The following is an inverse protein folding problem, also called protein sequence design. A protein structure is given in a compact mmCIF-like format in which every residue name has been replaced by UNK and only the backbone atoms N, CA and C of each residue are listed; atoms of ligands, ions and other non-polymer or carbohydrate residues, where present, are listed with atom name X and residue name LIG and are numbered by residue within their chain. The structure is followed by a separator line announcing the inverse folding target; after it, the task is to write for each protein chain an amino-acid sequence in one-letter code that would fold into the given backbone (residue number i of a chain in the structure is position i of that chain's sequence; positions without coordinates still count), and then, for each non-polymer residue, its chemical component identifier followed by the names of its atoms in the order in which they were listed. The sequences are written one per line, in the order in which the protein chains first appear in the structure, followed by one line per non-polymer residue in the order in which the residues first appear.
data_IF_953185040243
#
_entry.id   IF_953185040243
#
_cell.length_a   1.000
_cell.length_b   1.000
_cell.length_c   1.000
_cell.angle_alpha   90.00
_cell.angle_beta   90.00
_cell.angle_gamma   90.00
#
_symmetry.space_group_name_H-M   'P 1'
#
loop_
_entity.id
_entity.type
_entity.pdbx_description
1 polymer ?
#
# COMPACT_ATOMS: atom_id res chain seq x y z
N UNK A 1 17.81 0.27 1.43
CA UNK A 1 19.24 0.33 0.58
C UNK A 1 20.38 -0.68 2.07
N UNK A 2 20.85 -1.03 1.81
CA UNK A 2 21.76 -1.54 2.83
C UNK A 2 23.29 -1.70 2.34
N UNK A 3 24.23 -0.71 2.85
CA UNK A 3 25.61 -0.67 2.88
C UNK A 3 26.03 -1.96 3.47
N UNK A 4 26.67 -1.91 2.35
CA UNK A 4 27.97 -3.63 2.93
C UNK A 4 29.22 -3.03 3.34
N UNK A 5 29.74 -3.15 4.52
CA UNK A 5 31.18 -2.87 5.07
C UNK A 5 32.49 -3.64 4.15
N UNK A 6 33.45 -2.90 4.30
CA UNK A 6 34.38 -3.18 3.62
C UNK A 6 35.00 -4.62 3.74
N UNK A 7 34.51 -5.26 4.94
CA UNK A 7 35.03 -6.46 4.88
C UNK A 7 34.27 -7.57 4.83
N UNK A 8 32.73 -7.34 4.24
CA UNK A 8 31.82 -8.24 3.73
C UNK A 8 32.31 -8.68 1.99
N UNK A 9 32.91 -7.43 1.38
CA UNK A 9 33.30 -8.01 -0.08
C UNK A 9 34.35 -8.93 -0.26
N UNK A 10 35.18 -9.79 1.01
CA UNK A 10 35.73 -10.49 0.82
C UNK A 10 34.77 -12.17 0.57
N UNK A 11 33.88 -11.38 0.80
CA UNK A 11 33.02 -13.06 0.29
C UNK A 11 32.52 -13.19 -0.55
N UNK A 12 32.32 -14.38 -1.66
CA UNK A 12 31.86 -14.73 -2.70
C UNK A 12 30.53 -13.88 -3.12
N UNK A 13 30.72 -13.55 -3.93
CA UNK A 13 28.89 -12.89 -4.86
C UNK A 13 27.90 -14.00 -4.30
N UNK A 14 26.96 -13.78 -3.31
CA UNK A 14 26.36 -14.21 -3.15
C UNK A 14 24.78 -14.51 -4.47
N UNK A 15 24.47 -15.80 -4.86
CA UNK A 15 23.78 -16.24 -5.78
C UNK A 15 22.42 -16.02 -5.38
N UNK A 16 21.94 -15.17 -6.38
CA UNK A 16 20.55 -15.03 -6.30
C UNK A 16 19.65 -16.27 -6.57
N UNK A 17 18.99 -16.68 -5.84
CA UNK A 17 18.33 -18.05 -5.81
C UNK A 17 17.25 -18.14 -7.34
N UNK A 18 17.06 -18.74 -8.07
CA UNK A 18 16.21 -19.14 -9.51
C UNK A 18 14.83 -19.03 -8.29
N UNK A 19 13.96 -18.22 -8.38
CA UNK A 19 11.90 -18.24 -7.91
C UNK A 19 11.75 -19.14 -9.10
N UNK A 20 11.26 -19.72 -8.99
CA UNK A 20 10.12 -21.35 -9.48
C UNK A 20 9.21 -20.16 -9.87
N UNK A 21 8.68 -19.41 -8.72
CA UNK A 21 6.80 -19.07 -8.59
C UNK A 21 7.14 -18.12 -8.70
N UNK A 22 6.99 -16.67 -10.25
CA UNK A 22 6.62 -15.45 -10.17
C UNK A 22 4.76 -15.29 -9.58
N UNK A 23 5.66 -14.08 -8.78
CA UNK A 23 4.38 -13.66 -8.15
C UNK A 23 3.77 -12.20 -9.16
N UNK A 24 2.60 -12.46 -10.00
CA UNK A 24 2.11 -11.94 -10.34
C UNK A 24 0.84 -10.73 -9.88
N UNK A 25 1.14 -9.47 -9.21
CA UNK A 25 0.27 -8.44 -8.39
C UNK A 25 -0.47 -8.08 -9.86
N UNK A 26 -2.09 -8.52 -10.08
CA UNK A 26 -3.09 -8.56 -10.06
C UNK A 26 -3.64 -7.06 -10.10
N UNK A 27 -4.06 -6.22 -11.03
CA UNK A 27 -4.80 -4.79 -10.77
C UNK A 27 -5.97 -4.94 -9.38
N UNK A 28 -5.52 -3.73 -8.48
CA UNK A 28 -6.09 -3.67 -7.77
C UNK A 28 -7.58 -3.34 -7.61
N UNK A 29 -8.66 -4.20 -6.95
CA UNK A 29 -10.04 -3.80 -7.01
C UNK A 29 -10.58 -3.26 -5.85
N UNK A 30 -10.05 -3.25 -4.88
CA UNK A 30 -10.45 -3.14 -3.40
C UNK A 30 -9.48 -2.93 -2.32
N UNK A 31 -9.76 -1.51 -1.81
CA UNK A 31 -8.86 -1.55 -0.37
C UNK A 31 -9.72 -1.71 0.79
N UNK A 32 -9.03 -2.24 2.47
CA UNK A 32 -10.09 -2.39 3.14
C UNK A 32 -8.48 -1.89 3.89
N UNK A 33 -8.98 -0.50 4.49
CA UNK A 33 -7.82 0.39 5.65
C UNK A 33 -8.46 0.13 7.45
N UNK A 34 -7.14 -0.29 7.87
CA UNK A 34 -6.93 -0.29 9.53
C UNK A 34 -6.09 0.45 10.36
N UNK A 35 -6.77 0.76 11.39
CA UNK A 35 -5.73 1.84 12.44
C UNK A 35 -4.40 0.78 12.34
N UNK A 36 -3.55 1.30 12.71
CA UNK A 36 -1.94 0.19 13.07
C UNK A 36 -2.24 0.61 14.79
N UNK A 37 -1.88 -1.13 15.11
CA UNK A 37 -1.47 -1.40 16.44
C UNK A 37 -3.10 -1.85 17.07
N UNK A 38 -3.90 -2.11 15.92
CA UNK A 38 -4.99 -3.21 16.35
C UNK A 38 -4.41 -4.18 16.13
N UNK A 39 -5.67 -5.55 16.62
CA UNK A 39 -5.57 -7.20 16.18
C UNK A 39 -5.55 -7.07 14.74
N UNK A 40 -4.53 -8.08 13.73
CA UNK A 40 -3.88 -7.79 12.67
C UNK A 40 -5.46 -8.84 12.45
N UNK A 41 -5.34 -9.08 10.94
CA UNK A 41 -6.04 -10.40 10.48
C UNK A 41 -4.38 -11.17 10.21
N UNK A 42 -4.10 -12.08 10.27
CA UNK A 42 -2.82 -12.90 10.16
C UNK A 42 -3.35 -13.78 9.02
N UNK A 43 -1.87 -14.49 8.29
CA UNK A 43 -2.10 -15.03 7.46
C UNK A 43 -2.65 -16.84 7.50
N UNK A 44 -2.81 -17.13 8.51
CA UNK A 44 -3.68 -18.33 9.21
C UNK A 44 -5.03 -18.09 9.34
N UNK A 45 -5.28 -16.55 9.24
CA UNK A 45 -6.80 -16.87 9.71
C UNK A 45 -7.58 -16.00 8.47
N UNK A 46 -6.82 -15.32 7.51
CA UNK A 46 -7.11 -14.34 6.32
C UNK A 46 -8.11 -14.83 5.47
N UNK A 47 -8.18 -16.27 5.27
CA UNK A 47 -9.10 -16.92 4.86
C UNK A 47 -10.76 -17.13 5.63
N UNK A 48 -10.90 -17.11 6.07
CA UNK A 48 -12.04 -17.14 7.21
C UNK A 48 -12.30 -15.35 7.08
N UNK A 49 -14.03 -15.82 6.64
CA UNK A 49 -14.60 -15.05 6.75
C UNK A 49 -15.04 -14.12 7.74
N UNK A 50 -15.05 -14.99 9.00
CA UNK A 50 -15.66 -14.42 10.05
C UNK A 50 -14.58 -13.47 11.14
N UNK A 51 -13.49 -13.64 10.51
CA UNK A 51 -12.05 -12.58 10.96
C UNK A 51 -12.31 -11.26 10.40
N UNK A 52 -12.81 -11.01 9.23
CA UNK A 52 -13.08 -9.87 8.53
C UNK A 52 -14.61 -9.06 9.08
N UNK A 53 -15.29 -9.79 9.17
CA UNK A 53 -16.88 -9.40 9.71
C UNK A 53 -17.20 -8.59 10.81
N UNK A 54 -16.43 -9.45 11.99
CA UNK A 54 -16.34 -8.39 13.33
C UNK A 54 -15.91 -7.12 13.22
N UNK A 55 -14.21 -7.13 12.90
CA UNK A 55 -14.00 -5.82 12.86
C UNK A 55 -14.96 -4.47 11.44
N UNK A 56 -15.19 -5.17 10.74
CA UNK A 56 -15.92 -4.56 9.20
C UNK A 56 -17.08 -4.04 10.02
N UNK A 57 -17.79 -4.95 11.47
CA UNK A 57 -19.09 -4.43 11.65
C UNK A 57 -18.67 -3.80 13.56
N UNK A 58 -17.75 -3.37 13.47
CA UNK A 58 -17.49 -3.05 14.90
C UNK A 58 -17.81 -1.41 15.04
N UNK A 59 -18.54 -0.63 15.77
CA UNK A 59 -18.61 0.56 16.02
C UNK A 59 -17.29 1.70 16.51
N UNK A 60 -16.28 0.96 17.13
CA UNK A 60 -15.24 1.22 18.27
C UNK A 60 -13.83 1.56 17.20
N UNK A 61 -12.81 2.12 17.87
CA UNK A 61 -11.99 2.47 16.96
C UNK A 61 -10.61 0.43 16.79
N UNK A 62 -11.89 -0.25 17.03
CA UNK A 62 -11.45 -1.51 16.21
C UNK A 62 -11.87 -1.86 15.04
N UNK A 63 -12.62 -0.83 14.14
CA UNK A 63 -13.42 -0.73 12.76
C UNK A 63 -12.67 -1.19 11.75
N UNK A 64 -12.58 -1.66 10.99
CA UNK A 64 -12.25 -1.71 9.32
C UNK A 64 -12.99 -0.76 8.50
N UNK A 65 -12.25 -0.55 7.65
CA UNK A 65 -13.34 0.27 6.61
C UNK A 65 -13.00 -0.61 5.43
N UNK A 66 -13.80 -0.77 4.33
CA UNK A 66 -13.72 -1.78 2.91
C UNK A 66 -14.65 -0.88 2.18
N UNK A 67 -13.29 0.18 1.29
CA UNK A 67 -13.87 1.27 0.46
C UNK A 67 -14.30 0.07 -0.80
N UNK A 68 -15.45 0.24 -1.04
CA UNK A 68 -15.96 -0.93 -1.79
C UNK A 68 -16.54 0.29 -3.57
N UNK A 69 -16.47 1.34 -3.23
CA UNK A 69 -16.54 2.30 -4.27
C UNK A 69 -15.51 1.69 -5.78
N UNK A 70 -15.81 1.71 -6.73
CA UNK A 70 -15.22 1.16 -7.96
C UNK A 70 -13.55 2.02 -8.38
N UNK A 71 -12.62 1.21 -8.28
CA UNK A 71 -11.40 1.65 -7.92
C UNK A 71 -10.95 1.62 -9.63
N UNK A 72 -10.07 2.66 -10.20
CA UNK A 72 -9.88 2.67 -11.51
C UNK A 72 -8.20 3.51 -11.23
N UNK A 73 -7.16 2.66 -12.60
CA UNK A 73 -6.17 2.89 -12.83
C UNK A 73 -5.29 2.86 -11.86
N UNK A 74 -5.06 1.83 -10.58
CA UNK A 74 -3.99 1.37 -9.44
C UNK A 74 -2.80 1.60 -9.97
N UNK A 75 -1.95 2.15 -10.09
CA UNK A 75 -0.50 2.23 -10.51
C UNK A 75 0.53 2.07 -8.94
N UNK A 76 1.44 1.23 -8.87
CA UNK A 76 2.52 1.55 -7.99
C UNK A 76 3.75 1.42 -8.59
N UNK A 77 4.33 2.94 -8.01
CA UNK A 77 5.45 3.53 -8.79
C UNK A 77 6.79 2.98 -8.35
N UNK A 78 7.16 2.10 -8.80
CA UNK A 78 9.13 2.09 -8.70
C UNK A 78 9.75 3.18 -7.78
N UNK A 79 10.70 2.30 -6.69
CA UNK A 79 11.26 3.40 -6.33
C UNK A 79 12.60 3.88 -7.44
N UNK A 80 13.59 4.88 -6.75
CA UNK A 80 14.15 5.64 -7.90
C UNK A 80 15.17 6.05 -7.01
N UNK A 81 16.75 5.73 -7.67
CA UNK A 81 17.77 6.05 -6.92
C UNK A 81 18.39 7.47 -6.14
N UNK A 82 18.09 8.01 -5.10
CA UNK A 82 18.65 8.82 -4.61
C UNK A 82 20.07 9.03 -4.52
N UNK A 83 20.84 10.53 -5.37
CA UNK A 83 21.69 10.35 -5.80
C UNK A 83 22.74 11.67 -5.63
N UNK A 84 23.44 11.33 -4.58
CA UNK A 84 25.12 12.87 -4.68
C UNK A 84 26.04 12.75 -5.58
N UNK A 85 26.29 14.23 -5.60
CA UNK A 85 27.58 14.12 -6.67
C UNK A 85 27.26 13.71 -8.09
N UNK A 86 27.68 14.71 -8.60
CA UNK A 86 27.53 14.85 -10.51
C UNK A 86 28.75 15.44 -11.15
N UNK A 87 29.84 14.86 -11.29
CA UNK A 87 30.85 15.90 -11.55
C UNK A 87 31.44 17.11 -11.19
N UNK A 88 30.93 17.48 -9.86
CA UNK A 88 31.03 18.62 -9.08
C UNK A 88 32.29 18.27 -7.75
N UNK A 89 32.69 17.39 -7.86
CA UNK A 89 33.91 16.93 -6.59
C UNK A 89 33.67 17.22 -5.23
N UNK A 90 31.59 16.82 -5.29
CA UNK A 90 31.20 16.74 -3.46
C UNK A 90 31.48 15.77 -3.26
N UNK A 91 31.95 14.62 -4.40
CA UNK A 91 32.11 13.31 -3.33
C UNK A 91 33.63 12.43 -4.14
N UNK A 92 34.03 11.62 -4.00
CA UNK A 92 34.97 11.36 -4.31
C UNK A 92 35.17 10.67 -5.66
N UNK A 93 36.02 11.65 -6.30
CA UNK A 93 36.60 11.75 -7.57
C UNK A 93 35.35 12.20 -8.59
N UNK A 94 34.36 13.14 -7.83
CA UNK A 94 32.58 13.46 -8.50
C UNK A 94 32.57 12.55 -9.24
N UNK A 95 32.18 11.73 -8.65
CA UNK A 95 31.66 10.11 -9.17
C UNK A 95 30.20 10.63 -8.07
N UNK A 96 29.01 9.86 -8.91
CA UNK A 96 27.51 10.24 -8.47
C UNK A 96 27.75 8.80 -7.20
N UNK A 97 27.70 9.01 -6.39
CA UNK A 97 26.78 8.31 -4.53
C UNK A 97 25.56 7.99 -4.85
N UNK A 98 24.98 6.84 -4.83
CA UNK A 98 23.93 6.21 -4.27
C UNK A 98 23.21 6.64 -2.86
N UNK A 99 22.86 7.42 -2.13
CA UNK A 99 22.72 7.77 -0.42
C UNK A 99 21.51 6.99 -0.10
N UNK A 100 20.39 6.92 -1.30
CA UNK A 100 18.85 6.03 -0.54
C UNK A 100 18.35 5.61 -2.17
N UNK A 101 17.45 5.22 -1.87
CA UNK A 101 16.09 5.60 -2.79
C UNK A 101 14.43 6.25 -1.70
N UNK A 102 13.66 6.47 -3.18
CA UNK A 102 12.43 7.16 -2.89
C UNK A 102 11.51 6.44 -2.42
N UNK A 103 10.19 6.56 -1.50
CA UNK A 103 9.14 6.13 -1.42
C UNK A 103 8.45 5.64 -2.61
N UNK A 104 8.06 4.33 -2.93
CA UNK A 104 7.00 4.46 -3.87
C UNK A 104 5.24 4.60 -3.47
N UNK A 105 5.07 5.03 -4.39
CA UNK A 105 3.67 5.46 -4.04
C UNK A 105 2.40 5.03 -4.67
N UNK A 106 1.52 4.69 -4.28
CA UNK A 106 0.15 4.43 -5.13
C UNK A 106 -0.72 5.12 -5.33
N UNK A 107 -1.26 5.25 -6.44
CA UNK A 107 -2.23 6.16 -7.07
C UNK A 107 -2.93 5.40 -7.42
N UNK A 108 -4.09 6.30 -7.82
CA UNK A 108 -5.38 5.63 -8.95
C UNK A 108 -6.68 6.71 -8.30
N UNK A 109 -7.65 6.51 -8.95
CA UNK A 109 -9.07 6.54 -8.74
C UNK A 109 -9.75 5.99 -8.57
N UNK A 110 -11.23 6.61 -7.45
CA UNK A 110 -12.86 6.63 -7.38
C UNK A 110 -13.41 7.35 -8.19
N UNK A 111 -14.30 6.78 -8.54
CA UNK A 111 -15.77 6.89 -9.72
C UNK A 111 -17.28 7.15 -9.01
N UNK A 112 -17.77 8.07 -9.29
CA UNK A 112 -19.16 8.49 -8.50
C UNK A 112 -18.61 8.31 -6.56
N UNK A 113 -18.29 8.76 -6.13
CA UNK A 113 -18.32 8.84 -4.59
C UNK A 113 -19.46 9.58 -4.69
N UNK A 114 -20.55 9.63 -3.36
CA UNK A 114 -21.32 10.82 -2.91
C UNK A 114 -20.84 11.38 -2.36
N UNK A 115 -20.93 13.40 -2.14
CA UNK A 115 -20.48 14.01 -0.96
C UNK A 115 -20.17 13.49 0.54
N UNK A 116 -20.94 12.43 1.13
CA UNK A 116 -20.81 11.97 2.05
C UNK A 116 -19.44 11.15 1.79
N UNK A 117 -19.49 10.05 1.00
CA UNK A 117 -18.34 8.89 0.96
C UNK A 117 -17.13 9.82 0.86
N UNK A 118 -17.42 10.76 0.03
CA UNK A 118 -16.16 11.52 0.30
C UNK A 118 -15.64 12.23 1.15
N UNK A 119 -16.69 12.92 2.24
CA UNK A 119 -16.20 13.42 3.35
C UNK A 119 -16.05 12.55 4.54
N UNK A 120 -16.33 11.07 4.65
CA UNK A 120 -16.06 10.17 5.70
C UNK A 120 -14.33 9.42 5.16
N UNK A 121 -13.95 9.77 3.56
CA UNK A 121 -13.01 9.43 3.07
C UNK A 121 -11.73 10.33 3.11
N UNK A 122 -12.34 11.32 3.20
CA UNK A 122 -11.35 12.42 3.73
C UNK A 122 -10.85 12.55 5.38
N UNK A 123 -12.16 12.29 5.94
CA UNK A 123 -12.02 12.41 7.55
C UNK A 123 -10.60 10.80 8.10
N UNK A 124 -11.54 9.58 7.20
CA UNK A 124 -10.47 9.25 7.14
C UNK A 124 -8.93 9.32 7.00
N UNK A 125 -8.70 10.02 5.66
CA UNK A 125 -7.10 10.04 5.64
C UNK A 125 -6.87 11.16 6.19
N UNK A 126 -7.66 12.14 6.74
CA UNK A 126 -7.01 13.18 8.03
C UNK A 126 -6.28 12.50 8.71
N UNK A 127 -6.98 11.30 9.98
CA UNK A 127 -5.96 10.21 10.47
C UNK A 127 -4.81 9.84 9.98
N UNK A 128 -5.03 9.24 8.81
CA UNK A 128 -3.54 8.67 8.50
C UNK A 128 -2.24 10.23 7.82
N UNK A 129 -2.91 11.18 7.99
CA UNK A 129 -1.84 12.32 8.00
C UNK A 129 -1.55 13.01 9.26
N UNK A 130 -2.24 12.28 10.55
CA UNK A 130 -2.31 13.20 11.87
C UNK A 130 -1.22 13.03 12.32
N UNK A 131 0.26 12.48 11.70
CA UNK A 131 1.60 12.22 12.21
C UNK A 131 2.66 11.68 11.18
N UNK A 132 3.62 12.62 11.28
CA UNK A 132 4.74 12.60 9.72
C UNK A 132 5.47 11.67 10.29
N UNK A 133 5.48 10.95 11.50
CA UNK A 133 6.83 10.41 12.17
C UNK A 133 5.84 8.53 12.27
N UNK A 134 4.74 8.63 12.25
CA UNK A 134 4.46 6.52 12.83
C UNK A 134 2.72 6.55 12.19
N UNK A 135 2.99 5.95 11.22
CA UNK A 135 1.88 5.02 10.89
C UNK A 135 0.21 5.08 11.63
N UNK A 136 -0.71 6.03 11.08
CA UNK A 136 -1.54 5.52 11.65
C UNK A 136 -2.84 4.36 11.42
N UNK A 137 -2.19 4.41 9.61
CA UNK A 137 -3.40 3.47 8.96
C UNK A 137 -2.72 2.70 8.23
N UNK A 138 -3.14 1.47 8.13
CA UNK A 138 -2.61 0.44 7.05
C UNK A 138 -3.33 -0.35 6.18
N UNK A 139 -3.27 -0.75 5.01
CA UNK A 139 -4.49 -0.97 3.50
C UNK A 139 -3.79 -2.50 3.75
N UNK A 140 -5.40 -3.47 3.57
CA UNK A 140 -5.07 -4.91 2.78
C UNK A 140 -5.64 -4.61 1.51
N UNK A 141 -5.00 -4.96 0.84
CA UNK A 141 -5.54 -4.51 -0.78
C UNK A 141 -5.74 -5.99 -1.66
N UNK A 142 -7.26 -5.88 -1.98
CA UNK A 142 -7.59 -7.17 -3.15
C UNK A 142 -7.23 -6.72 -4.05
N UNK A 143 -6.73 -7.74 -4.92
CA UNK A 143 -6.10 -7.82 -6.27
C UNK A 143 -7.05 -8.35 -7.01
N UNK A 144 -6.98 -8.91 -8.13
CA UNK A 144 -7.74 -9.60 -9.34
C UNK A 144 -7.78 -11.06 -8.48
N UNK A 145 -8.39 -12.38 -9.22
CA UNK A 145 -7.87 -13.35 -8.60
C UNK A 145 -7.81 -13.60 -7.65
N UNK A 146 -8.65 -12.94 -6.34
CA UNK A 146 -8.84 -13.30 -4.83
C UNK A 146 -7.66 -13.01 -4.43
N UNK A 147 -6.43 -12.16 -4.88
CA UNK A 147 -5.17 -11.88 -4.44
C UNK A 147 -5.62 -11.39 -2.84
N UNK A 148 -5.36 -11.32 -1.83
CA UNK A 148 -4.95 -10.57 -0.57
C UNK A 148 -3.54 -9.89 -0.72
N UNK A 149 -2.93 -9.09 -1.14
CA UNK A 149 -1.86 -8.45 -0.48
C UNK A 149 -2.11 -7.94 0.70
N UNK A 150 -0.70 -7.99 1.71
CA UNK A 150 -0.95 -7.75 3.22
C UNK A 150 0.45 -8.16 3.75
N UNK A 151 0.95 -7.90 4.73
CA UNK A 151 1.92 -7.98 5.67
C UNK A 151 2.35 -9.20 5.53
N UNK A 152 3.77 -10.29 4.99
CA UNK A 152 4.06 -11.44 5.58
C UNK A 152 3.58 -11.89 6.47
N UNK A 153 4.09 -11.77 7.98
CA UNK A 153 3.63 -11.79 9.15
C UNK A 153 2.21 -11.61 9.47
N UNK A 154 1.26 -11.38 8.49
CA UNK A 154 0.00 -10.78 9.29
C UNK A 154 0.25 -9.17 9.78
N UNK A 155 -0.96 -8.67 9.29
CA UNK A 155 -1.26 -7.14 9.47
C UNK A 155 -1.54 -6.68 8.34
N UNK A 156 -2.12 -5.34 8.06
CA UNK A 156 -1.81 -4.73 6.95
C UNK A 156 -0.81 -3.94 6.49
N UNK A 157 -0.49 -3.23 5.42
CA UNK A 157 0.72 -2.52 5.19
C UNK A 157 0.39 -1.28 5.32
N UNK A 158 1.18 -1.02 5.68
CA UNK A 158 1.47 0.53 6.41
C UNK A 158 1.15 1.81 4.93
N UNK A 159 0.48 2.66 5.31
CA UNK A 159 0.44 3.65 4.38
C UNK A 159 1.03 4.69 5.00
N UNK A 160 1.16 5.72 4.31
CA UNK A 160 2.10 6.89 4.49
C UNK A 160 1.39 8.23 3.92
N UNK A 161 0.80 9.27 4.67
CA UNK A 161 0.35 10.18 3.95
C UNK A 161 -1.02 10.52 2.67
N UNK A 162 -1.82 9.37 3.21
CA UNK A 162 -3.05 9.49 2.51
C UNK A 162 -3.46 10.30 1.83
N UNK A 163 -4.27 10.65 0.84
CA UNK A 163 -4.53 11.84 0.45
C UNK A 163 -5.98 11.70 -0.65
N UNK A 164 -7.04 12.26 -0.63
CA UNK A 164 -8.22 12.27 -1.47
C UNK A 164 -8.03 13.47 -2.26
N UNK A 165 -7.86 13.79 -2.99
CA UNK A 165 -8.12 14.57 -3.93
C UNK A 165 -9.92 15.32 -4.62
N UNK A 166 -9.91 17.06 -4.51
CA UNK A 166 -11.29 16.87 -5.22
C UNK A 166 -12.00 16.61 -6.44
N UNK A 167 -12.84 16.17 -6.69
CA UNK A 167 -13.37 15.94 -7.78
C UNK A 167 -12.56 16.66 -9.09
N UNK A 168 -12.75 15.60 -10.01
CA UNK A 168 -12.75 15.96 -11.84
C UNK A 168 -13.83 15.46 -11.82
N UNK A 169 -13.84 16.07 -12.74
CA UNK A 169 -15.22 15.71 -13.89
C UNK A 169 -15.83 16.88 -14.90
N UNK A 170 -17.09 16.62 -14.99
CA UNK A 170 -17.76 17.28 -16.20
C UNK A 170 -17.81 17.10 -17.76
N UNK A 171 -17.45 15.93 -18.13
CA UNK A 171 -17.63 15.08 -19.33
C UNK A 171 -19.06 14.44 -19.53
N UNK A 172 -19.33 14.45 -20.65
CA UNK A 172 -20.71 13.90 -21.36
C UNK A 172 -20.58 12.55 -21.49
N UNK A 173 -20.98 11.08 -20.48
CA UNK A 173 -21.00 10.01 -19.65
C UNK A 173 -19.94 9.25 -19.21
N UNK A 174 -18.89 10.45 -18.76
CA UNK A 174 -18.04 10.10 -17.32
C UNK A 174 -18.63 10.39 -15.88
N UNK A 175 -17.70 9.39 -15.40
CA UNK A 175 -18.56 9.54 -13.78
C UNK A 175 -17.06 10.54 -13.03
N UNK A 176 -17.92 11.35 -12.51
CA UNK A 176 -17.12 12.08 -11.60
C UNK A 176 -15.69 11.19 -10.79
N UNK A 177 -14.20 12.10 -10.88
CA UNK A 177 -13.45 11.05 -10.49
C UNK A 177 -12.45 11.74 -9.84
N UNK A 178 -11.84 11.00 -8.48
CA UNK A 178 -11.74 11.48 -7.57
C UNK A 178 -10.16 10.97 -7.18
N UNK A 179 -8.82 11.66 -7.49
CA UNK A 179 -8.09 11.31 -7.37
C UNK A 179 -7.29 10.63 -5.68
N UNK A 180 -6.92 9.21 -5.98
CA UNK A 180 -6.15 9.16 -4.55
C UNK A 180 -4.81 8.58 -4.59
N UNK A 181 -4.28 8.81 -3.74
CA UNK A 181 -2.53 8.86 -3.12
C UNK A 181 -2.03 8.30 -1.84
N UNK A 182 -1.45 7.65 -1.73
CA UNK A 182 -0.49 7.45 -0.24
C UNK A 182 0.80 6.64 -1.03
N UNK A 183 1.81 6.88 0.17
CA UNK A 183 3.15 5.93 -0.25
C UNK A 183 3.42 5.02 0.81
N UNK A 184 4.19 4.10 0.55
CA UNK A 184 4.67 2.66 0.87
C UNK A 184 5.79 3.09 1.79
N UNK A 185 6.16 2.20 2.78
CA UNK A 185 7.23 2.14 3.34
C UNK A 185 8.80 1.65 2.19
N UNK A 186 9.75 2.40 2.24
CA UNK A 186 10.73 1.79 1.40
C UNK A 186 10.74 0.30 1.33
N UNK A 187 10.85 -0.32 0.34
CA UNK A 187 11.31 -2.22 0.23
C UNK A 187 9.78 -2.80 1.13
N UNK A 188 8.89 -2.07 0.60
CA UNK A 188 7.56 -2.70 1.47
C UNK A 188 7.62 -4.26 0.73
N UNK A 189 7.93 -4.47 -0.38
CA UNK A 189 7.74 -6.13 -1.16
C UNK A 189 8.33 -6.84 -0.23
N UNK A 190 9.53 -6.82 0.21
CA UNK A 190 10.46 -7.46 1.23
C UNK A 190 9.27 -8.24 2.27
N UNK A 191 8.66 -7.65 2.49
CA UNK A 191 7.66 -7.79 3.92
C UNK A 191 6.22 -8.22 3.31
N UNK A 192 5.69 -7.96 2.41
CA UNK A 192 4.45 -8.07 1.50
C UNK A 192 4.51 -9.25 1.47
N UNK A 193 3.71 -9.82 1.71
CA UNK A 193 2.85 -11.27 1.31
C UNK A 193 1.67 -11.33 0.53
N UNK A 194 1.63 -12.29 -0.67
CA UNK A 194 0.02 -12.49 -1.23
C UNK A 194 -0.69 -13.83 -0.98
N UNK A 195 -1.48 -13.64 -0.34
CA UNK A 195 -2.83 -14.91 0.21
C UNK A 195 -3.51 -15.00 -0.90
N UNK A 196 -4.02 -16.20 -1.35
CA UNK A 196 -5.64 -16.26 -2.17
C UNK A 196 -6.22 -16.31 -1.25
N UNK A 197 -6.94 -15.65 -1.54
CA UNK A 197 -8.75 -15.56 -0.42
C UNK A 197 -9.68 -16.85 -1.11
N UNK A 198 -9.95 -17.44 -0.08
CA UNK A 198 -10.92 -19.12 -0.54
C UNK A 198 -12.14 -18.23 -0.39
N UNK A 199 -12.87 -17.52 -0.02
CA UNK A 199 -14.14 -16.78 -0.35
C UNK A 199 -14.01 -15.53 -1.31
N UNK A 200 -15.41 -15.14 -1.73
CA UNK A 200 -15.28 -14.26 -2.55
C UNK A 200 -15.20 -13.04 -1.55
N UNK A 201 -14.34 -12.00 -1.85
CA UNK A 201 -13.76 -10.83 -1.61
C UNK A 201 -14.51 -10.04 -1.15
N UNK A 202 -16.42 -10.17 -2.49
CA UNK A 202 -17.32 -8.79 -2.39
C UNK A 202 -17.92 -9.03 -1.74
N UNK A 203 -18.02 -10.09 0.07
CA UNK A 203 -18.46 -10.15 1.02
C UNK A 203 -17.89 -9.50 2.15
N UNK A 204 -16.48 -8.50 1.40
CA UNK A 204 -15.99 -7.54 2.75
C UNK A 204 -16.30 -6.30 2.26
N UNK A 205 -17.39 -5.91 3.19
CA UNK A 205 -18.37 -4.81 3.09
C UNK A 205 -18.60 -4.32 4.74
N UNK A 206 -18.64 -3.29 4.71
CA UNK A 206 -18.99 -2.54 6.04
C UNK A 206 -20.27 -2.67 6.36
N UNK A 207 -21.11 -3.26 7.09
CA UNK A 207 -22.63 -3.48 7.44
C UNK A 207 -23.06 -2.00 7.44
#
# INVERSE_FOLDING_TARGET
MIYQDCSAIAAALQLVTADQCSTLIQQVRRVIIQRMGNAAVTTANANTLGTWTTPLAASDNTRMVSIINKFYDPAITGSEPVKIGNNDNTTPGGKTQIVGETTPDFSGMFTGLSVQAFTDLRTLFAEGQSSVDIDRLGAYIICGDNQLLMHKNGGPIPIHMPFVGTPSGGKLHELTQFRVTWEFDKEWYTNAGVQKLTFNPALLVNP
#
